data_IF_835761262951
#
_entry.id   IF_835761262951
#
_cell.length_a   1.000
_cell.length_b   1.000
_cell.length_c   1.000
_cell.angle_alpha   90.00
_cell.angle_beta   90.00
_cell.angle_gamma   90.00
#
_symmetry.space_group_name_H-M   'P 1'
#
loop_
_entity.id
_entity.type
_entity.pdbx_description
1 polymer ?
#
# COMPACT_ATOMS: atom_id res chain seq x y z
N UNK A 1 10.93 21.00 -9.26
CA UNK A 1 12.21 20.46 -8.57
C UNK A 1 11.93 19.20 -9.04
N UNK A 2 12.64 18.15 -9.49
CA UNK A 2 12.53 16.69 -9.39
C UNK A 2 13.80 16.58 -8.31
N UNK A 3 13.48 16.11 -6.78
CA UNK A 3 14.48 15.68 -6.22
C UNK A 3 15.69 14.59 -6.55
N UNK A 4 16.51 14.21 -5.76
CA UNK A 4 17.25 13.08 -5.68
C UNK A 4 16.69 11.76 -5.15
N UNK A 5 16.98 10.77 -5.54
CA UNK A 5 16.60 9.42 -4.12
C UNK A 5 17.07 9.29 -2.98
N UNK A 6 18.35 9.88 -2.72
CA UNK A 6 18.62 9.80 -1.32
C UNK A 6 17.35 11.35 -0.77
N UNK A 7 17.40 12.14 -1.13
CA UNK A 7 16.72 13.36 -0.82
C UNK A 7 15.32 12.90 -0.02
N UNK A 8 14.29 12.65 -0.88
CA UNK A 8 13.40 12.02 -0.83
C UNK A 8 12.50 10.79 -0.29
N UNK A 9 14.00 9.67 -0.38
CA UNK A 9 13.58 8.12 0.69
C UNK A 9 14.59 8.48 1.43
N UNK A 10 15.07 9.57 2.26
CA UNK A 10 15.87 9.25 3.83
C UNK A 10 14.93 9.04 4.49
N UNK A 11 15.16 8.00 5.50
CA UNK A 11 14.58 7.78 6.83
C UNK A 11 14.16 8.95 7.66
N UNK A 12 13.82 8.52 8.50
CA UNK A 12 13.30 9.36 9.46
C UNK A 12 14.05 9.78 10.90
N UNK A 13 14.67 9.92 11.31
CA UNK A 13 15.70 10.14 12.56
C UNK A 13 15.22 10.76 14.24
N UNK A 14 15.03 9.54 15.33
CA UNK A 14 14.56 9.73 16.34
C UNK A 14 13.86 8.62 16.70
N UNK A 15 13.14 8.37 18.23
CA UNK A 15 12.29 7.24 18.32
C UNK A 15 11.31 7.63 18.22
N UNK A 16 10.43 6.48 17.65
CA UNK A 16 9.44 6.87 17.23
C UNK A 16 7.98 6.78 18.60
N UNK A 17 7.09 7.47 18.39
CA UNK A 17 5.92 8.06 19.67
C UNK A 17 5.24 6.42 19.72
N UNK A 18 5.63 6.38 21.29
CA UNK A 18 4.91 5.31 22.06
C UNK A 18 3.24 5.06 22.21
N UNK A 19 2.73 6.35 22.14
CA UNK A 19 1.43 6.60 22.79
C UNK A 19 0.73 6.85 21.67
N UNK A 20 1.00 5.86 19.82
CA UNK A 20 -0.16 5.92 18.88
C UNK A 20 -0.26 4.65 18.68
N UNK A 21 -1.71 4.26 18.61
CA UNK A 21 -1.67 3.13 18.22
C UNK A 21 -1.80 2.58 16.72
N UNK A 22 -1.55 1.26 16.21
CA UNK A 22 -1.31 0.66 15.15
C UNK A 22 -2.02 1.61 13.95
N UNK A 23 -3.17 1.91 14.40
CA UNK A 23 -4.16 2.64 13.37
C UNK A 23 -3.40 4.22 13.48
N UNK A 24 -3.08 4.59 14.03
CA UNK A 24 -2.28 6.26 13.86
C UNK A 24 -1.05 5.67 13.47
N UNK A 25 -0.38 4.88 13.83
CA UNK A 25 0.98 4.45 13.26
C UNK A 25 0.97 4.61 11.81
N UNK A 26 -0.17 3.94 10.95
CA UNK A 26 -0.21 3.50 9.48
C UNK A 26 -0.41 4.98 8.93
N UNK A 27 0.28 4.61 7.75
CA UNK A 27 0.36 5.85 6.57
C UNK A 27 -1.19 6.00 5.63
N UNK A 28 -1.99 6.45 6.54
CA UNK A 28 -3.56 6.88 5.96
C UNK A 28 -4.18 7.77 5.59
N UNK A 29 -4.93 7.36 4.78
CA UNK A 29 -5.68 9.06 4.07
C UNK A 29 -6.91 8.98 4.12
N UNK A 30 -7.80 8.24 5.36
CA UNK A 30 -9.16 8.12 5.30
C UNK A 30 -8.96 6.99 6.66
N UNK A 31 -10.03 7.19 7.81
CA UNK A 31 -9.95 6.62 8.71
C UNK A 31 -9.39 4.99 8.65
N UNK A 32 -9.68 4.21 7.66
CA UNK A 32 -9.71 2.86 8.02
C UNK A 32 -8.00 2.38 7.04
N UNK A 33 -7.35 3.20 6.26
CA UNK A 33 -6.50 3.28 5.78
C UNK A 33 -5.89 4.36 4.64
N UNK A 34 -5.79 3.32 3.62
CA UNK A 34 -4.73 4.47 2.38
C UNK A 34 -5.39 3.96 0.76
N UNK A 35 -6.32 4.87 0.27
CA UNK A 35 -6.76 4.59 -0.93
C UNK A 35 -6.07 5.48 -1.92
N UNK A 36 -5.55 4.82 -3.13
CA UNK A 36 -4.93 5.33 -4.21
C UNK A 36 -5.65 4.69 -5.97
N UNK A 37 -5.81 5.63 -6.46
CA UNK A 37 -5.99 4.98 -7.99
C UNK A 37 -5.02 4.54 -8.77
N UNK A 38 -5.57 2.70 -8.66
CA UNK A 38 -4.17 1.88 -8.96
C UNK A 38 -4.98 1.84 -10.98
N UNK A 39 -4.04 1.65 -11.85
CA UNK A 39 -3.71 1.44 -12.96
C UNK A 39 -3.80 -0.09 -13.33
N UNK A 40 -4.52 -0.86 -13.67
CA UNK A 40 -4.24 -2.22 -13.41
C UNK A 40 -5.16 -2.91 -14.83
N UNK A 41 -5.21 -3.85 -15.61
CA UNK A 41 -5.67 -4.28 -16.82
C UNK A 41 -7.14 -5.09 -16.11
N UNK A 42 -7.90 -4.39 -17.06
CA UNK A 42 -9.22 -5.29 -16.13
C UNK A 42 -9.52 -6.74 -16.21
N UNK A 43 -8.48 -7.19 -17.37
CA UNK A 43 -8.34 -8.99 -18.01
C UNK A 43 -7.92 -9.57 -16.59
N UNK A 44 -6.46 -8.92 -16.67
CA UNK A 44 -6.03 -8.81 -15.47
C UNK A 44 -6.35 -9.13 -13.94
N UNK A 45 -6.83 -8.12 -13.66
CA UNK A 45 -7.90 -8.09 -12.37
C UNK A 45 -8.84 -9.05 -11.98
N UNK A 46 -9.68 -9.31 -12.99
CA UNK A 46 -10.61 -9.93 -13.01
C UNK A 46 -10.47 -11.83 -13.11
N UNK A 47 -9.76 -12.15 -14.25
CA UNK A 47 -8.88 -13.03 -14.10
C UNK A 47 -8.36 -13.46 -12.45
N UNK A 48 -7.35 -12.45 -11.34
CA UNK A 48 -7.14 -13.39 -10.49
C UNK A 48 -8.04 -13.17 -9.60
N UNK A 49 -9.07 -12.58 -9.71
CA UNK A 49 -10.27 -11.80 -8.97
C UNK A 49 -10.96 -13.44 -8.61
N UNK A 50 -11.00 -14.34 -10.49
CA UNK A 50 -11.95 -15.54 -10.56
C UNK A 50 -11.02 -16.66 -9.75
N UNK A 51 -9.91 -16.60 -9.92
CA UNK A 51 -8.66 -17.06 -9.79
C UNK A 51 -9.19 -17.48 -7.94
N UNK A 52 -9.34 -16.35 -7.13
CA UNK A 52 -9.09 -16.18 -5.56
C UNK A 52 -10.64 -16.90 -5.29
N UNK A 53 -11.89 -16.57 -5.95
CA UNK A 53 -13.05 -16.88 -5.35
C UNK A 53 -13.35 -18.60 -5.71
N UNK A 54 -12.68 -19.26 -6.99
CA UNK A 54 -12.71 -20.62 -7.24
C UNK A 54 -11.79 -21.35 -6.72
N UNK A 55 -10.47 -20.86 -6.58
CA UNK A 55 -9.33 -22.21 -6.32
C UNK A 55 -8.80 -21.57 -4.83
N UNK A 56 -9.08 -20.62 -4.14
CA UNK A 56 -8.72 -19.62 -2.95
C UNK A 56 -7.24 -19.30 -3.13
N UNK A 57 -6.80 -18.86 -4.12
CA UNK A 57 -5.13 -18.28 -4.06
C UNK A 57 -5.29 -16.89 -5.41
N UNK A 58 -4.61 -16.36 -5.64
CA UNK A 58 -4.27 -14.89 -6.60
C UNK A 58 -2.89 -14.66 -5.99
N UNK A 59 -2.27 -14.28 -7.41
CA UNK A 59 -1.06 -13.51 -6.82
C UNK A 59 -1.20 -11.96 -6.32
N UNK A 60 -0.13 -11.52 -5.43
CA UNK A 60 -0.43 -10.38 -4.67
C UNK A 60 -0.36 -9.51 -5.24
N UNK A 61 -0.87 -8.63 -5.58
CA UNK A 61 -1.39 -6.87 -6.36
C UNK A 61 -0.49 -6.15 -5.46
N UNK A 62 0.38 -6.31 -5.01
CA UNK A 62 1.49 -5.41 -3.96
C UNK A 62 2.51 -5.32 -3.97
N UNK A 63 2.81 -6.37 -4.71
CA UNK A 63 4.19 -6.44 -5.29
C UNK A 63 4.59 -5.97 -6.60
#
# INVERSE_FOLDING_TARGET
HNPKYEELFAPEYGPENPFQTQQMKANRNMLSGYVERAHISEFQFENQRRTFASYGYAIDPST
#
